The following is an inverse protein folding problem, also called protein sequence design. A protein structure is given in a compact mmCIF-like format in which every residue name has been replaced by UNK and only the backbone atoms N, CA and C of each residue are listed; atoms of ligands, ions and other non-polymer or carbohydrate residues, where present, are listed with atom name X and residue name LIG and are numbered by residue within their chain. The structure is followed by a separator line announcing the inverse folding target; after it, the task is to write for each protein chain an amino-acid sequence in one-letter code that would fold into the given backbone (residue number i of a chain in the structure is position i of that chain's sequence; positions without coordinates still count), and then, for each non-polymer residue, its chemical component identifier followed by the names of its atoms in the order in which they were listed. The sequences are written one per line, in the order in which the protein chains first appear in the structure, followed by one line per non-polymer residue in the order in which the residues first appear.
data_IF_497737897419
#
_entry.id   IF_497737897419
#
_cell.length_a   1.000
_cell.length_b   1.000
_cell.length_c   1.000
_cell.angle_alpha   90.00
_cell.angle_beta   90.00
_cell.angle_gamma   90.00
#
_symmetry.space_group_name_H-M   'P 1'
#
loop_
_entity.id
_entity.type
_entity.pdbx_description
1 polymer ?
#
# COMPACT_ATOMS: atom_id res chain seq x y z
N UNK A 1 12.13 -21.76 -16.46
CA UNK A 1 10.56 -20.60 -16.01
C UNK A 1 11.47 -19.48 -15.34
N UNK A 2 11.67 -18.21 -15.40
CA UNK A 2 11.78 -17.40 -14.53
C UNK A 2 11.45 -17.54 -13.44
N UNK A 3 12.20 -17.35 -12.10
CA UNK A 3 11.52 -17.96 -10.99
C UNK A 3 10.64 -16.69 -10.36
N UNK A 4 9.49 -17.27 -9.76
CA UNK A 4 8.56 -15.98 -9.85
C UNK A 4 8.85 -15.80 -8.03
N UNK A 5 8.97 -14.21 -8.30
CA UNK A 5 9.75 -13.89 -6.74
C UNK A 5 8.37 -13.39 -6.24
N UNK A 6 7.68 -14.52 -4.86
CA UNK A 6 7.00 -13.91 -3.71
C UNK A 6 7.26 -12.46 -3.61
N UNK A 7 5.70 -11.85 -3.57
CA UNK A 7 6.04 -10.37 -2.67
C UNK A 7 5.93 -10.18 -1.35
N UNK A 8 7.12 -9.66 -1.14
CA UNK A 8 7.52 -9.37 0.32
C UNK A 8 6.50 -8.66 1.51
N UNK A 9 5.63 -7.85 1.05
CA UNK A 9 4.62 -7.56 1.83
C UNK A 9 3.44 -8.04 0.89
N UNK A 10 2.41 -9.16 1.99
CA UNK A 10 0.91 -9.37 1.71
C UNK A 10 0.50 -8.72 2.37
N UNK A 11 -0.80 -7.82 1.73
CA UNK A 11 -2.04 -7.03 2.63
C UNK A 11 -3.45 -8.48 1.93
N UNK A 12 -3.96 -8.47 3.14
CA UNK A 12 -5.44 -9.33 2.91
C UNK A 12 -6.25 -8.83 4.02
N UNK A 13 -7.55 -8.00 3.20
CA UNK A 13 -8.17 -7.28 4.07
C UNK A 13 -9.82 -8.50 3.74
N UNK A 14 -10.60 -8.54 5.04
CA UNK A 14 -11.97 -9.24 5.11
C UNK A 14 -12.51 -8.22 6.27
N UNK A 15 -14.02 -8.81 5.83
CA UNK A 15 -14.91 -7.91 6.83
C UNK A 15 -15.93 -8.89 7.31
N UNK A 16 -16.22 -8.42 8.69
CA UNK A 16 -17.14 -9.56 9.57
C UNK A 16 -18.39 -8.84 10.12
N UNK A 17 -19.58 -9.13 9.67
CA UNK A 17 -20.64 -8.55 9.62
C UNK A 17 -20.80 -8.34 11.43
N UNK A 18 -21.73 -7.83 12.41
CA UNK A 18 -22.06 -7.23 13.28
C UNK A 18 -22.93 -8.63 14.46
N UNK A 19 -23.66 -9.60 13.81
CA UNK A 19 -24.05 -10.85 13.96
C UNK A 19 -22.92 -12.00 14.08
N UNK A 20 -21.94 -12.12 13.79
CA UNK A 20 -20.95 -12.99 12.95
C UNK A 20 -20.20 -13.31 14.73
N UNK A 21 -19.73 -14.67 15.14
CA UNK A 21 -19.24 -14.83 16.33
C UNK A 21 -17.89 -14.26 15.98
N UNK A 22 -17.43 -14.12 15.03
CA UNK A 22 -15.94 -13.49 14.49
C UNK A 22 -16.03 -11.99 15.44
N UNK A 23 -16.74 -11.65 15.36
CA UNK A 23 -16.87 -10.72 15.88
C UNK A 23 -17.07 -9.88 17.35
N UNK A 24 -17.88 -10.86 17.51
CA UNK A 24 -17.32 -11.19 19.84
C UNK A 24 -16.41 -11.82 19.82
N UNK A 25 -15.62 -12.75 19.24
CA UNK A 25 -14.28 -13.02 19.77
C UNK A 25 -13.04 -11.81 19.71
N UNK A 26 -13.59 -10.87 18.72
CA UNK A 26 -12.33 -10.08 18.39
C UNK A 26 -12.25 -8.89 20.22
N UNK A 27 -13.82 -8.35 20.34
CA UNK A 27 -14.26 -7.78 21.51
C UNK A 27 -13.12 -8.72 22.85
N UNK A 28 -13.79 -9.78 22.81
CA UNK A 28 -13.24 -10.53 24.14
C UNK A 28 -11.79 -10.45 24.01
N UNK A 29 -11.26 -10.77 22.60
CA UNK A 29 -10.00 -10.39 22.60
C UNK A 29 -8.92 -9.09 23.05
N UNK A 30 -9.71 -7.95 22.98
CA UNK A 30 -9.45 -6.79 23.62
C UNK A 30 -9.41 -6.57 25.17
N UNK A 31 -9.73 -7.43 25.92
CA UNK A 31 -10.19 -8.14 27.42
C UNK A 31 -9.32 -8.55 27.91
N UNK A 32 -8.80 -9.27 27.22
CA UNK A 32 -7.73 -10.26 27.83
C UNK A 32 -5.82 -9.81 28.14
N UNK A 33 -6.34 -10.32 29.45
CA UNK A 33 -5.24 -9.53 30.45
C UNK A 33 -3.36 -10.53 29.76
N UNK A 34 -2.80 -8.93 29.67
CA UNK A 34 -1.45 -9.39 29.10
C UNK A 34 -0.81 -11.14 30.23
N UNK A 35 -1.08 -11.08 31.42
CA UNK A 35 -0.86 -12.40 32.06
C UNK A 35 -1.18 -13.69 31.93
N UNK A 36 -2.73 -13.66 31.90
CA UNK A 36 -3.57 -14.81 31.76
C UNK A 36 -3.43 -15.31 30.27
N UNK A 37 -2.55 -14.36 29.44
CA UNK A 37 -2.13 -14.37 28.02
C UNK A 37 -1.28 -15.58 27.65
N UNK A 38 0.16 -15.64 28.62
CA UNK A 38 0.75 -17.00 29.10
C UNK A 38 0.44 -17.92 29.29
N UNK A 39 -0.30 -18.09 29.76
CA UNK A 39 -0.75 -19.70 30.77
C UNK A 39 -1.77 -20.66 29.88
N UNK A 40 -2.30 -20.29 28.60
CA UNK A 40 -3.11 -21.44 27.86
C UNK A 40 -3.24 -21.26 25.91
N UNK A 41 -2.05 -21.89 25.55
CA UNK A 41 -1.57 -22.08 24.41
C UNK A 41 -1.65 -23.53 23.73
N UNK A 42 -2.56 -24.08 23.63
CA UNK A 42 -2.52 -25.44 23.04
C UNK A 42 -2.08 -25.35 20.90
N UNK A 43 -0.78 -26.16 20.83
CA UNK A 43 -1.27 -25.66 19.25
C UNK A 43 -1.41 -26.91 18.87
N UNK A 44 -2.33 -26.22 17.32
CA UNK A 44 -2.58 -26.71 16.52
C UNK A 44 -3.45 -26.13 15.58
N UNK A 45 -2.84 -26.41 13.64
CA UNK A 45 -4.07 -25.73 12.68
C UNK A 45 -3.59 -24.69 12.03
N UNK A 46 -2.70 -24.68 11.02
CA UNK A 46 -2.30 -23.30 10.40
C UNK A 46 -3.14 -24.04 9.18
N UNK A 47 -3.81 -22.92 8.34
CA UNK A 47 -4.01 -22.84 7.29
C UNK A 47 -5.87 -23.25 7.05
N UNK A 48 -6.65 -22.50 7.58
CA UNK A 48 -7.90 -22.56 6.70
C UNK A 48 -8.62 -21.20 7.17
N UNK A 49 -9.96 -20.72 6.53
CA UNK A 49 -10.51 -19.25 7.02
C UNK A 49 -11.12 -19.15 7.71
N UNK A 50 -10.56 -19.44 9.05
CA UNK A 50 -11.05 -19.22 10.73
C UNK A 50 -9.47 -18.53 11.33
N UNK A 51 -8.81 -18.15 10.71
CA UNK A 51 -7.70 -17.80 11.60
C UNK A 51 -7.57 -16.67 12.35
N UNK A 52 -8.07 -15.60 11.85
CA UNK A 52 -8.11 -14.24 12.36
C UNK A 52 -7.84 -14.01 13.80
N UNK A 53 -8.80 -14.53 14.36
CA UNK A 53 -9.43 -14.68 15.70
C UNK A 53 -8.29 -15.75 16.35
N UNK A 54 -8.05 -16.83 16.10
CA UNK A 54 -6.90 -17.77 16.73
C UNK A 54 -5.88 -17.18 16.50
N UNK A 55 -5.48 -15.91 15.39
CA UNK A 55 -3.75 -15.57 15.51
C UNK A 55 -4.34 -14.20 16.47
N UNK A 56 -4.73 -13.87 16.75
CA UNK A 56 -4.93 -12.68 17.89
C UNK A 56 -4.84 -13.81 19.22
N UNK A 57 -4.93 -14.87 19.18
CA UNK A 57 -5.26 -15.61 20.57
C UNK A 57 -3.55 -16.15 21.52
N UNK A 58 -2.40 -15.81 20.49
CA UNK A 58 -1.01 -16.27 20.85
C UNK A 58 -0.48 -14.92 20.94
N UNK A 59 -0.22 -14.97 22.90
CA UNK A 59 0.55 -13.24 23.30
C UNK A 59 1.30 -13.40 23.60
N UNK A 60 2.37 -14.69 23.39
CA UNK A 60 3.73 -14.77 24.07
C UNK A 60 4.35 -13.66 23.17
N UNK A 61 4.05 -13.87 22.14
CA UNK A 61 4.88 -13.02 20.78
C UNK A 61 3.97 -11.33 20.20
N UNK A 62 3.06 -11.12 21.14
CA UNK A 62 2.59 -9.97 20.47
C UNK A 62 3.06 -8.61 21.13
N UNK A 63 3.16 -7.35 20.18
CA UNK A 63 4.09 -6.26 21.31
C UNK A 63 2.62 -5.43 21.67
N UNK A 64 1.81 -5.94 22.15
CA UNK A 64 0.28 -5.06 22.73
C UNK A 64 -0.52 -4.52 21.69
N UNK A 65 -1.76 -3.84 21.99
CA UNK A 65 -2.65 -3.38 21.34
C UNK A 65 -2.32 -1.92 20.78
N UNK A 66 -2.03 -1.49 19.51
CA UNK A 66 -1.60 -0.04 19.28
C UNK A 66 -2.98 0.55 18.61
N UNK A 67 -2.87 2.39 18.28
CA UNK A 67 -4.10 2.97 17.66
C UNK A 67 -3.37 3.87 16.86
N UNK A 68 -4.29 4.77 16.44
CA UNK A 68 -3.38 5.94 15.80
C UNK A 68 -3.06 7.06 16.62
N UNK A 69 -3.28 6.83 18.13
CA UNK A 69 -2.54 7.61 19.40
C UNK A 69 -1.76 7.06 20.24
N UNK A 70 -1.93 5.53 20.47
CA UNK A 70 -1.02 5.18 21.60
C UNK A 70 0.08 4.02 21.37
N UNK A 71 0.86 3.77 20.91
CA UNK A 71 1.44 2.88 20.75
C UNK A 71 1.51 1.85 21.64
N UNK A 72 0.85 1.48 22.99
CA UNK A 72 0.64 0.91 23.25
C UNK A 72 -0.68 1.17 24.79
N UNK A 73 -2.28 0.35 24.58
CA UNK A 73 -2.81 0.22 25.29
C UNK A 73 -2.34 0.39 26.66
N UNK A 74 -2.96 1.02 27.56
CA UNK A 74 -2.84 1.04 29.19
C UNK A 74 -4.57 0.34 29.26
N UNK A 75 -4.77 -0.95 30.75
CA UNK A 75 -5.83 -1.40 30.67
C UNK A 75 -6.98 -0.38 30.86
N UNK A 76 -7.38 0.86 31.00
CA UNK A 76 -8.50 1.79 30.92
C UNK A 76 -8.51 2.10 29.30
N UNK A 77 -7.81 2.01 29.00
CA UNK A 77 -7.64 2.42 27.31
C UNK A 77 -8.29 1.27 26.42
N UNK A 78 -8.21 0.00 26.96
CA UNK A 78 -8.52 -0.95 26.13
C UNK A 78 -10.68 -1.41 26.91
N UNK A 79 -10.14 -0.88 27.95
CA UNK A 79 -11.91 -0.65 28.15
C UNK A 79 -12.63 0.30 27.48
N UNK A 80 -11.49 1.23 27.38
CA UNK A 80 -12.74 1.81 26.58
C UNK A 80 -13.02 1.83 24.88
N UNK A 81 -11.62 1.13 24.70
CA UNK A 81 -11.84 0.55 22.83
C UNK A 81 -12.61 -0.56 22.81
N UNK A 82 -12.92 -0.99 23.87
CA UNK A 82 -13.88 -2.69 24.06
C UNK A 82 -15.06 -1.92 23.62
N UNK A 83 -15.13 -1.01 24.69
CA UNK A 83 -17.11 -0.17 24.74
C UNK A 83 -17.38 0.16 23.76
N UNK A 84 -16.71 1.26 22.56
CA UNK A 84 -16.59 1.81 21.05
C UNK A 84 -16.84 0.15 20.59
N UNK A 85 -15.72 -0.88 20.46
CA UNK A 85 -16.19 -2.36 19.51
C UNK A 85 -17.77 -2.65 20.06
N UNK A 86 -18.07 -2.75 21.08
CA UNK A 86 -19.52 -3.07 21.03
C UNK A 86 -20.49 -2.51 21.06
N UNK A 87 -20.19 -1.08 21.66
CA UNK A 87 -21.22 0.20 20.52
C UNK A 87 -21.03 -0.17 19.03
N UNK A 88 -20.53 -0.40 18.48
CA UNK A 88 -20.45 -0.56 16.85
C UNK A 88 -21.19 -1.59 16.82
N UNK A 89 -20.36 -3.22 16.77
CA UNK A 89 -21.67 -4.01 17.10
C UNK A 89 -22.35 -4.02 17.06
N UNK A 90 -23.06 -3.73 18.46
CA UNK A 90 -24.53 -3.24 18.74
C UNK A 90 -25.52 -2.81 17.77
N UNK A 91 -24.78 -1.51 16.70
CA UNK A 91 -25.59 -1.11 15.51
C UNK A 91 -25.41 -1.49 14.24
N UNK A 92 -25.29 -2.67 14.33
CA UNK A 92 -24.67 -3.25 13.00
C UNK A 92 -23.30 -2.85 12.23
N UNK A 93 -22.74 -2.44 13.04
CA UNK A 93 -21.90 -2.03 12.03
C UNK A 93 -20.59 -2.97 11.48
N UNK A 94 -19.96 -3.20 10.27
CA UNK A 94 -19.10 -3.85 10.11
C UNK A 94 -17.65 -4.11 10.72
N UNK A 95 -16.82 -5.01 10.83
CA UNK A 95 -15.41 -4.81 11.17
C UNK A 95 -15.13 -4.94 10.28
N UNK A 96 -13.92 -4.48 9.57
CA UNK A 96 -12.91 -4.92 8.55
C UNK A 96 -11.79 -5.14 9.36
N UNK A 97 -11.20 -6.42 8.77
CA UNK A 97 -10.03 -7.33 9.64
C UNK A 97 -9.30 -7.27 8.34
N UNK A 98 -7.89 -6.44 8.52
CA UNK A 98 -6.84 -6.79 7.67
C UNK A 98 -5.52 -7.38 8.17
N UNK A 99 -4.77 -7.78 7.40
CA UNK A 99 -3.35 -8.78 7.69
C UNK A 99 -2.12 -8.04 6.87
N UNK A 100 -1.06 -7.26 7.44
CA UNK A 100 -0.14 -7.33 6.90
C UNK A 100 0.71 -8.22 7.12
N UNK A 101 1.16 -9.18 6.15
CA UNK A 101 2.08 -10.17 6.40
C UNK A 101 3.64 -10.25 5.37
N UNK A 102 4.56 -10.49 6.11
CA UNK A 102 6.04 -9.70 5.72
C UNK A 102 6.85 -10.77 5.23
N UNK A 103 7.23 -10.73 4.32
CA UNK A 103 9.00 -11.85 4.00
C UNK A 103 10.00 -11.44 4.74
N UNK A 104 10.54 -12.24 6.07
CA UNK A 104 11.11 -11.63 7.11
C UNK A 104 12.66 -11.28 6.62
N UNK A 105 12.92 -11.71 5.56
CA UNK A 105 14.52 -11.50 4.54
C UNK A 105 14.01 -9.97 4.33
N UNK A 106 12.91 -9.87 3.44
CA UNK A 106 12.32 -8.32 2.93
C UNK A 106 12.37 -7.43 4.26
N UNK A 107 12.02 -7.71 5.36
CA UNK A 107 12.19 -6.90 6.25
C UNK A 107 13.53 -6.84 6.63
N UNK A 108 14.67 -7.48 6.30
CA UNK A 108 15.69 -7.51 6.57
C UNK A 108 16.65 -6.90 5.93
N UNK A 109 16.12 -6.73 4.72
CA UNK A 109 17.13 -5.91 3.22
C UNK A 109 16.30 -4.48 3.66
N UNK A 110 15.03 -4.34 4.04
CA UNK A 110 14.64 -2.69 4.51
C UNK A 110 15.18 -2.56 5.74
N UNK A 111 15.66 -2.92 6.63
CA UNK A 111 16.46 -2.69 8.20
C UNK A 111 15.74 -2.12 9.00
N UNK A 112 14.33 -2.88 8.75
CA UNK A 112 12.75 -2.97 9.82
C UNK A 112 13.33 -4.36 10.46
N UNK A 113 14.23 -5.54 10.22
CA UNK A 113 14.06 -6.16 10.89
C UNK A 113 15.55 -7.24 10.57
N UNK A 114 16.55 -7.33 12.30
CA UNK A 114 17.49 -8.03 12.14
C UNK A 114 17.53 -9.73 12.52
N UNK A 115 17.49 -10.75 11.32
CA UNK A 115 17.18 -11.97 11.82
C UNK A 115 18.14 -12.46 12.65
N UNK A 116 19.38 -12.00 13.13
CA UNK A 116 20.65 -12.63 13.90
C UNK A 116 20.09 -11.75 15.49
N UNK A 117 19.57 -10.38 15.55
CA UNK A 117 19.60 -10.00 16.95
C UNK A 117 17.78 -10.25 17.06
N UNK A 118 17.08 -10.61 16.37
CA UNK A 118 15.43 -10.47 16.54
C UNK A 118 15.13 -9.56 16.67
N UNK A 119 15.78 -8.38 16.50
CA UNK A 119 15.27 -6.98 17.29
C UNK A 119 14.51 -6.41 15.82
N UNK A 120 13.34 -6.03 15.83
CA UNK A 120 12.06 -5.47 15.23
C UNK A 120 12.26 -4.16 15.19
N UNK A 121 11.85 -3.15 14.04
CA UNK A 121 11.91 -1.97 14.47
C UNK A 121 10.03 -1.40 14.28
N UNK A 122 9.67 -1.92 15.60
CA UNK A 122 8.10 -2.04 15.66
C UNK A 122 7.95 0.32 15.60
N UNK A 123 8.45 0.48 15.64
CA UNK A 123 7.88 2.15 16.01
C UNK A 123 7.83 2.48 14.31
N UNK A 124 8.71 2.15 13.25
CA UNK A 124 8.51 1.89 12.31
C UNK A 124 6.79 1.52 11.33
N UNK A 125 7.12 -0.02 12.02
CA UNK A 125 5.51 -0.62 11.56
C UNK A 125 4.55 0.14 11.96
N UNK A 126 4.75 0.20 13.20
CA UNK A 126 3.00 1.22 13.58
C UNK A 126 2.62 2.38 12.99
N UNK A 127 4.09 3.53 12.57
CA UNK A 127 3.77 4.22 11.80
C UNK A 127 3.74 3.94 10.49
N UNK A 128 3.94 3.31 9.83
CA UNK A 128 3.41 2.65 8.74
C UNK A 128 1.96 2.20 8.57
N UNK A 129 1.72 1.36 9.69
CA UNK A 129 0.15 1.06 9.83
C UNK A 129 -0.88 2.31 10.16
N UNK A 130 -0.39 3.66 10.90
CA UNK A 130 -1.02 4.73 11.20
C UNK A 130 -1.03 5.30 9.80
N UNK A 131 0.04 5.59 8.92
CA UNK A 131 -0.29 6.33 7.45
C UNK A 131 -0.99 5.54 6.69
N UNK A 132 -0.83 4.25 6.86
CA UNK A 132 -1.86 3.46 5.83
C UNK A 132 -3.48 3.37 6.38
N UNK A 133 -3.76 3.38 7.28
CA UNK A 133 -5.08 3.37 7.94
C UNK A 133 -5.62 4.93 7.46
N UNK A 134 -4.96 5.99 8.21
CA UNK A 134 -5.37 7.12 7.53
C UNK A 134 -5.48 7.30 6.06
N UNK A 135 -4.56 7.19 5.44
CA UNK A 135 -5.18 6.58 3.78
C UNK A 135 -6.37 5.95 3.60
N UNK A 136 -6.38 4.76 4.14
CA UNK A 136 -7.54 3.49 4.22
C UNK A 136 -9.06 4.87 4.66
N UNK A 137 -9.12 4.93 5.69
CA UNK A 137 -10.36 5.96 6.46
C UNK A 137 -10.83 7.15 5.74
N UNK A 138 -9.45 7.52 4.73
CA UNK A 138 -9.69 9.00 3.91
C UNK A 138 -10.40 8.69 2.91
N UNK A 139 -10.31 7.55 1.79
CA UNK A 139 -10.68 6.59 0.89
C UNK A 139 -12.25 5.75 0.86
N UNK A 140 -12.25 5.31 1.73
CA UNK A 140 -13.83 5.49 2.12
C UNK A 140 -14.55 5.83 2.75
N UNK A 141 -14.13 7.61 3.17
CA UNK A 141 -15.07 8.41 3.40
C UNK A 141 -15.37 8.08 5.05
N UNK A 142 -14.48 7.48 6.14
CA UNK A 142 -14.79 7.35 7.42
C UNK A 142 -13.67 8.04 7.85
N UNK A 143 -13.26 9.05 7.77
CA UNK A 143 -11.95 9.39 8.89
C UNK A 143 -12.15 9.98 10.11
N UNK A 144 -13.82 10.53 10.30
CA UNK A 144 -14.20 10.89 11.26
C UNK A 144 -15.34 9.71 12.15
N UNK A 145 -15.38 9.03 11.46
CA UNK A 145 -16.63 8.05 12.35
C UNK A 145 -15.64 6.40 12.41
N UNK A 146 -14.92 5.89 12.13
CA UNK A 146 -13.86 5.03 12.53
C UNK A 146 -13.15 5.41 13.17
N UNK A 147 -13.42 3.90 14.42
CA UNK A 147 -11.88 3.54 14.97
C UNK A 147 -11.29 2.35 14.92
N UNK A 148 -9.83 2.45 14.82
CA UNK A 148 -9.37 0.85 14.65
C UNK A 148 -8.38 0.84 15.98
N UNK A 149 -7.90 -0.51 15.49
CA UNK A 149 -6.44 -1.31 16.71
C UNK A 149 -5.97 -2.21 15.88
N UNK A 150 -4.52 -2.17 16.01
CA UNK A 150 -4.06 -3.50 15.25
C UNK A 150 -2.92 -3.87 16.90
N UNK A 151 -2.40 -4.82 16.05
CA UNK A 151 -1.06 -5.65 16.75
C UNK A 151 -0.46 -6.62 15.82
N UNK A 152 1.15 -6.43 16.46
CA UNK A 152 1.92 -7.13 15.94
C UNK A 152 2.05 -7.85 16.55
N UNK A 153 2.41 -9.25 15.46
CA UNK A 153 2.89 -10.99 16.31
C UNK A 153 3.61 -11.40 15.40
N UNK A 154 4.62 -11.56 16.31
CA UNK A 154 5.99 -12.81 15.56
C UNK A 154 5.95 -14.43 16.29
N UNK A 155 4.83 -14.89 16.49
CA UNK A 155 4.59 -16.32 16.52
C UNK A 155 4.04 -17.25 15.75
N UNK A 156 4.18 -16.75 14.54
CA UNK A 156 4.59 -17.56 12.89
C UNK A 156 5.82 -17.30 12.04
N UNK A 157 5.96 -18.25 10.80
CA UNK A 157 7.33 -18.10 9.99
C UNK A 157 7.01 -16.71 10.05
N UNK A 158 6.02 -15.74 9.48
CA UNK A 158 6.76 -14.62 9.40
C UNK A 158 5.91 -13.34 10.33
N UNK A 159 6.60 -12.49 10.49
CA UNK A 159 6.06 -11.42 11.48
C UNK A 159 4.74 -10.48 10.44
N UNK A 160 4.19 -10.24 10.79
CA UNK A 160 3.05 -9.69 10.57
C UNK A 160 1.69 -8.66 11.57
N UNK A 161 1.35 -8.14 10.89
CA UNK A 161 -0.04 -6.57 11.17
C UNK A 161 -1.48 -7.11 11.08
N UNK A 162 -1.97 -7.29 12.57
CA UNK A 162 -3.40 -7.33 12.19
C UNK A 162 -3.70 -5.82 12.42
N UNK A 163 -5.19 -5.85 11.50
CA UNK A 163 -5.78 -4.15 11.77
C UNK A 163 -7.15 -4.54 11.94
N UNK A 164 -7.88 -4.26 13.00
CA UNK A 164 -9.28 -3.98 12.93
C UNK A 164 -9.82 -2.44 13.09
N UNK A 165 -10.44 -2.35 12.17
CA UNK A 165 -11.68 -0.93 12.25
C UNK A 165 -13.03 -1.44 12.01
N UNK A 166 -13.74 -0.52 12.96
CA UNK A 166 -14.88 -0.28 12.86
C UNK A 166 -15.68 1.16 12.85
N UNK A 167 -17.03 1.09 12.67
CA UNK A 167 -17.50 3.02 13.13
C UNK A 167 -18.28 2.27 13.96
N UNK A 168 -18.30 3.18 15.46
CA UNK A 168 -19.24 3.11 16.65
C UNK A 168 -20.87 3.64 16.00
N UNK A 169 -20.56 4.47 15.27
CA UNK A 169 -21.80 4.74 14.34
C UNK A 169 -21.74 4.86 12.83
N UNK A 170 -22.17 3.27 12.46
CA UNK A 170 -21.99 3.21 10.97
C UNK A 170 -22.76 4.04 10.61
N UNK A 171 -21.65 4.66 9.02
CA UNK A 171 -22.42 5.71 8.22
C UNK A 171 -22.33 5.31 6.80
N UNK A 172 -21.61 3.93 6.64
CA UNK A 172 -22.29 2.93 5.37
C UNK A 172 -23.71 2.66 5.07
N UNK A 173 -24.36 2.92 3.71
CA UNK A 173 -25.09 1.90 3.05
C UNK A 173 -25.40 0.67 3.01
N UNK A 174 -27.16 0.40 3.92
CA UNK A 174 -27.56 -0.64 4.27
C UNK A 174 -27.52 -1.58 2.45
N UNK A 175 -27.81 -2.68 2.69
CA UNK A 175 -28.16 -3.55 1.32
C UNK A 175 -29.17 -4.93 1.87
N UNK A 176 -29.72 -5.31 0.84
CA UNK A 176 -30.42 -6.45 1.45
C UNK A 176 -29.35 -7.20 0.09
N UNK A 177 -29.32 -8.62 1.42
CA UNK A 177 -28.06 -9.91 1.20
C UNK A 177 -28.76 -10.77 1.27
N UNK A 178 -28.63 -12.28 0.45
CA UNK A 178 -29.25 -13.59 0.52
C UNK A 178 -28.13 -13.91 1.42
N UNK A 179 -28.41 -14.29 2.88
CA UNK A 179 -28.00 -15.60 3.86
C UNK A 179 -28.49 -16.59 3.80
N UNK A 180 -27.32 -17.66 4.04
CA UNK A 180 -27.70 -19.24 4.18
C UNK A 180 -27.71 -19.81 5.93
N UNK A 181 -28.99 -19.84 6.03
CA UNK A 181 -29.15 -20.17 7.48
C UNK A 181 -29.02 -21.27 7.71
N UNK A 182 -29.18 -22.10 9.31
CA UNK A 182 -28.16 -23.04 9.80
C UNK A 182 -28.56 -24.89 8.71
N UNK A 183 -30.16 -24.39 8.18
CA UNK A 183 -30.82 -25.78 7.83
C UNK A 183 -30.29 -25.96 6.05
N UNK A 184 -29.51 -24.73 5.23
CA UNK A 184 -29.88 -24.44 4.38
C UNK A 184 -30.47 -23.73 3.50
N UNK A 185 -31.17 -23.41 4.05
CA UNK A 185 -32.63 -21.88 3.59
C UNK A 185 -31.75 -21.17 3.67
N UNK A 186 -31.95 -20.18 2.59
CA UNK A 186 -32.07 -18.85 2.25
C UNK A 186 -32.53 -17.71 2.55
N UNK A 187 -32.54 -16.48 3.31
CA UNK A 187 -33.16 -15.60 3.76
C UNK A 187 -32.65 -14.18 3.07
N UNK A 188 -33.33 -13.42 2.69
CA UNK A 188 -32.72 -11.46 2.92
C UNK A 188 -32.25 -11.18 3.96
N UNK A 189 -31.32 -10.26 4.40
CA UNK A 189 -31.64 -9.48 5.22
C UNK A 189 -30.47 -8.28 5.08
N UNK A 190 -30.93 -7.31 5.99
CA UNK A 190 -30.53 -6.03 5.60
C UNK A 190 -29.00 -5.92 6.45
N UNK A 191 -28.30 -5.23 5.91
CA UNK A 191 -26.80 -5.78 6.23
C UNK A 191 -25.81 -4.36 5.69
N UNK A 192 -25.19 -4.00 6.75
CA UNK A 192 -24.14 -2.83 6.00
C UNK A 192 -23.16 -3.12 5.40
N UNK A 193 -22.90 -2.58 4.40
CA UNK A 193 -22.09 -2.74 3.06
C UNK A 193 -20.66 -3.02 3.47
N UNK A 194 -19.87 -4.15 3.51
CA UNK A 194 -18.47 -4.45 3.85
C UNK A 194 -17.52 -4.15 2.81
N UNK A 195 -18.17 -4.45 1.52
CA UNK A 195 -17.22 -4.11 0.67
C UNK A 195 -16.02 -3.50 0.58
N UNK A 196 -14.86 -3.56 0.48
CA UNK A 196 -14.04 -2.29 -0.14
C UNK A 196 -13.24 -2.33 -1.55
N UNK A 197 -13.65 -1.77 -2.07
CA UNK A 197 -12.95 -1.39 -3.42
C UNK A 197 -11.61 -1.71 -3.44
N UNK A 198 -11.09 -2.41 -4.84
CA UNK A 198 -9.83 -3.11 -5.10
C UNK A 198 -8.71 -1.81 -5.25
N UNK A 199 -9.17 -0.97 -5.85
CA UNK A 199 -8.24 0.68 -5.50
C UNK A 199 -7.96 0.86 -4.33
N UNK A 200 -8.94 1.07 -3.39
CA UNK A 200 -8.38 1.33 -1.90
C UNK A 200 -7.58 0.28 -1.32
N UNK A 201 -8.15 -1.01 -1.56
CA UNK A 201 -7.00 -1.95 -0.96
C UNK A 201 -5.47 -1.84 -0.90
N UNK A 202 -5.20 -1.44 -3.08
CA UNK A 202 -3.86 -1.47 -3.51
C UNK A 202 -3.41 0.12 -2.72
N UNK A 203 -3.48 1.24 -2.33
CA UNK A 203 -3.60 2.18 -1.70
C UNK A 203 -3.19 2.02 -0.97
N UNK A 204 -3.55 1.36 0.40
CA UNK A 204 -3.57 0.88 1.59
C UNK A 204 -2.45 -0.05 1.42
N UNK A 205 -2.26 -0.87 1.16
CA UNK A 205 -0.74 -1.76 0.95
C UNK A 205 0.36 -0.74 0.25
N UNK A 206 0.21 -0.01 -0.55
CA UNK A 206 1.27 1.05 -1.07
C UNK A 206 1.54 2.37 0.08
N UNK A 207 0.65 3.22 0.79
CA UNK A 207 0.47 3.63 1.55
C UNK A 207 1.90 3.28 3.05
N UNK A 208 1.04 2.00 3.04
CA UNK A 208 2.41 1.26 4.36
C UNK A 208 3.70 0.80 3.99
N UNK A 209 3.80 0.24 2.45
CA UNK A 209 4.77 0.20 2.32
C UNK A 209 5.59 1.41 1.73
N UNK A 210 5.02 2.18 1.30
CA UNK A 210 6.04 4.10 0.96
C UNK A 210 6.20 4.20 2.65
N UNK A 211 5.95 4.02 3.83
CA UNK A 211 6.43 4.66 4.80
C UNK A 211 7.19 3.71 5.41
N UNK A 212 6.88 2.13 5.36
CA UNK A 212 7.92 2.15 6.22
C UNK A 212 9.22 1.54 5.41
N UNK A 213 8.85 1.84 4.18
CA UNK A 213 10.81 2.26 3.25
C UNK A 213 11.25 3.37 3.45
N UNK A 214 12.32 3.86 4.04
CA UNK A 214 12.89 5.15 3.96
C UNK A 214 13.42 4.86 2.53
N UNK A 215 12.70 6.31 1.47
CA UNK A 215 13.04 6.02 -0.04
C UNK A 215 12.82 7.70 -0.17
N UNK A 216 12.41 8.42 0.69
CA UNK A 216 12.09 9.83 0.25
C UNK A 216 13.59 10.90 -0.19
N UNK A 217 14.94 10.24 0.04
CA UNK A 217 16.26 10.92 -0.60
C UNK A 217 15.94 10.52 -2.28
N UNK A 218 15.57 9.10 -2.29
CA UNK A 218 15.51 8.40 -3.76
C UNK A 218 14.56 9.29 -4.54
N UNK A 219 13.30 9.00 -4.17
CA UNK A 219 12.10 9.41 -4.94
C UNK A 219 12.11 11.15 -4.76
N UNK A 220 12.63 11.82 -4.37
CA UNK A 220 12.90 13.64 -4.03
C UNK A 220 13.94 13.68 -5.47
N UNK A 221 15.01 12.76 -5.24
CA UNK A 221 15.71 12.94 -6.51
C UNK A 221 15.72 12.50 -8.00
N UNK A 222 15.30 11.69 -7.79
CA UNK A 222 14.55 10.99 -9.30
C UNK A 222 13.07 12.42 -9.46
N UNK A 223 12.77 13.09 -8.75
CA UNK A 223 11.69 14.13 -9.04
C UNK A 223 12.80 15.83 -9.16
N UNK A 224 13.56 15.94 -8.70
CA UNK A 224 14.55 16.86 -8.85
C UNK A 224 15.02 16.23 -10.71
N UNK A 225 15.84 14.90 -10.36
CA UNK A 225 16.19 14.75 -12.27
C UNK A 225 15.29 15.45 -13.12
N UNK A 226 13.82 14.80 -12.68
CA UNK A 226 12.76 14.99 -13.95
C UNK A 226 12.33 16.59 -14.20
N UNK A 227 11.96 17.25 -13.08
CA UNK A 227 11.71 18.56 -13.03
C UNK A 227 12.80 20.02 -13.46
N UNK A 228 13.66 19.54 -12.80
CA UNK A 228 15.33 20.53 -12.97
C UNK A 228 16.33 20.65 -13.68
N UNK A 229 16.94 18.93 -13.80
CA UNK A 229 17.97 18.73 -14.50
C UNK A 229 18.04 17.47 -15.83
N UNK A 230 16.86 17.25 -16.36
CA UNK A 230 16.97 16.34 -17.45
C UNK A 230 16.47 17.76 -18.35
N UNK A 231 15.72 18.86 -18.05
CA UNK A 231 14.98 19.52 -18.56
C UNK A 231 16.08 20.07 -19.46
N UNK A 232 15.20 20.91 -20.89
CA UNK A 232 16.17 21.56 -21.47
C UNK A 232 16.64 22.82 -20.98
N UNK A 233 18.17 22.88 -20.67
CA UNK A 233 18.39 24.54 -20.71
C UNK A 233 18.74 25.25 -21.52
N UNK A 234 18.34 26.21 -22.22
CA UNK A 234 17.93 26.90 -22.42
C UNK A 234 19.41 27.17 -23.63
N UNK A 235 20.44 27.01 -22.59
CA UNK A 235 22.03 27.50 -23.56
C UNK A 235 22.41 26.38 -23.85
N UNK A 236 22.31 25.03 -23.28
CA UNK A 236 22.71 23.68 -23.80
C UNK A 236 22.03 23.46 -24.93
N UNK A 237 20.65 23.46 -24.83
CA UNK A 237 19.83 23.02 -25.94
C UNK A 237 20.33 23.84 -27.26
N UNK A 238 20.47 24.72 -27.26
CA UNK A 238 21.01 25.90 -28.37
C UNK A 238 22.84 25.70 -28.81
N UNK A 239 23.74 25.18 -27.67
CA UNK A 239 24.69 24.65 -28.09
C UNK A 239 25.41 23.77 -28.39
N UNK A 240 24.51 22.92 -28.30
CA UNK A 240 24.06 21.50 -28.81
C UNK A 240 23.43 20.48 -29.44
N UNK A 241 22.76 21.27 -30.25
CA UNK A 241 22.15 21.74 -31.73
C UNK A 241 22.23 22.33 -32.64
N UNK A 242 23.89 22.25 -32.42
CA UNK A 242 24.64 22.85 -33.64
C UNK A 242 25.47 21.67 -34.72
N UNK A 243 24.75 20.99 -34.82
CA UNK A 243 24.33 20.07 -36.30
C UNK A 243 23.59 20.30 -36.74
N UNK A 244 23.69 20.90 -37.76
CA UNK A 244 23.11 21.33 -38.98
C UNK A 244 21.50 20.50 -39.52
N UNK A 245 21.99 18.93 -38.59
CA UNK A 245 20.81 17.97 -38.81
C UNK A 245 19.71 18.15 -37.72
N UNK A 246 20.03 18.27 -36.82
CA UNK A 246 19.15 18.62 -35.76
C UNK A 246 18.07 20.19 -35.87
N UNK A 247 18.83 21.15 -36.13
CA UNK A 247 18.64 22.37 -36.26
C UNK A 247 17.25 22.35 -37.83
N UNK A 248 17.46 21.72 -38.64
CA UNK A 248 16.87 20.89 -39.71
C UNK A 248 15.41 20.41 -39.57
N UNK A 249 15.46 19.23 -38.51
CA UNK A 249 14.99 18.35 -38.28
C UNK A 249 13.74 18.77 -36.78
N UNK A 250 14.30 20.23 -36.56
CA UNK A 250 13.54 20.66 -35.47
C UNK A 250 12.42 21.61 -36.12
N UNK A 251 12.87 22.31 -37.34
CA UNK A 251 12.29 23.28 -38.20
C UNK A 251 11.23 22.46 -38.49
N UNK A 252 11.03 21.59 -39.43
CA UNK A 252 10.45 20.44 -40.17
C UNK A 252 9.71 20.01 -39.28
N UNK A 253 9.78 19.44 -38.24
CA UNK A 253 8.79 18.84 -36.83
C UNK A 253 8.02 20.35 -36.57
N UNK A 254 8.58 21.56 -36.33
CA UNK A 254 7.67 22.60 -35.68
C UNK A 254 6.69 22.97 -37.74
N UNK A 255 7.27 22.92 -38.36
CA UNK A 255 6.39 23.49 -39.04
C UNK A 255 4.69 22.80 -39.30
N UNK A 256 5.37 20.98 -38.86
CA UNK A 256 4.03 20.04 -38.96
C UNK A 256 3.58 19.90 -37.73
N UNK A 257 3.79 19.78 -36.99
CA UNK A 257 2.61 20.72 -35.72
C UNK A 257 1.66 21.32 -36.05
N UNK A 258 0.39 20.62 -35.21
CA UNK A 258 -1.10 21.41 -35.14
C UNK A 258 -0.25 22.88 -35.27
N UNK A 259 -1.36 23.83 -35.52
CA UNK A 259 -1.80 25.55 -35.65
C UNK A 259 -1.84 25.79 -34.27
N UNK A 260 -2.94 25.07 -33.53
CA UNK A 260 -3.24 25.02 -32.20
C UNK A 260 -2.68 24.66 -31.42
N UNK A 261 -1.87 25.17 -30.75
CA UNK A 261 -0.85 25.22 -29.45
C UNK A 261 -1.60 24.25 -28.36
N UNK A 262 -2.82 24.45 -28.14
CA UNK A 262 -3.88 23.79 -27.06
C UNK A 262 -3.45 22.48 -27.11
N UNK A 263 -2.99 21.84 -28.38
CA UNK A 263 -3.25 20.08 -28.60
C UNK A 263 -1.86 20.02 -28.35
N UNK A 264 -0.99 20.60 -28.21
CA UNK A 264 0.36 20.15 -27.81
C UNK A 264 0.55 20.01 -26.33
N UNK A 265 0.13 18.89 -26.01
CA UNK A 265 -0.19 17.99 -24.99
C UNK A 265 0.47 16.34 -25.49
N UNK A 266 1.76 15.51 -24.93
CA UNK A 266 2.25 14.71 -25.81
C UNK A 266 1.23 13.55 -25.92
N UNK A 267 0.31 13.24 -24.43
CA UNK A 267 -1.01 11.95 -24.84
C UNK A 267 -2.01 12.79 -25.74
N UNK A 268 -2.22 13.95 -26.27
CA UNK A 268 -2.88 14.38 -26.94
C UNK A 268 -3.37 13.11 -28.09
N UNK A 269 -4.12 12.94 -28.90
CA UNK A 269 -4.55 12.53 -30.24
C UNK A 269 -3.90 12.73 -31.39
N UNK A 270 -4.34 14.13 -31.18
CA UNK A 270 -3.60 15.36 -32.22
C UNK A 270 -1.92 14.84 -32.36
N UNK A 271 -1.61 14.52 -31.45
CA UNK A 271 -0.13 14.59 -31.10
C UNK A 271 0.84 12.99 -31.76
N UNK A 272 -0.21 12.24 -31.77
CA UNK A 272 0.19 10.28 -32.11
C UNK A 272 1.00 10.43 -33.24
N UNK A 273 0.82 11.34 -34.39
CA UNK A 273 2.22 11.18 -35.69
C UNK A 273 3.70 11.97 -35.49
N UNK A 274 3.09 12.55 -33.99
CA UNK A 274 4.78 13.57 -34.00
C UNK A 274 5.73 12.74 -32.48
N UNK A 275 4.96 11.77 -32.11
CA UNK A 275 5.54 11.36 -30.99
C UNK A 275 6.79 10.04 -30.86
N UNK A 276 6.75 9.68 -32.24
CA UNK A 276 8.32 9.42 -32.44
C UNK A 276 9.32 9.81 -32.94
N UNK A 277 9.03 11.29 -33.31
CA UNK A 277 10.20 12.29 -33.72
C UNK A 277 10.56 13.03 -32.30
N UNK A 278 9.60 13.42 -31.63
CA UNK A 278 9.51 13.90 -30.50
C UNK A 278 10.61 13.51 -29.41
N UNK A 279 10.48 12.09 -29.05
CA UNK A 279 10.62 11.04 -28.72
C UNK A 279 12.51 10.69 -29.28
N UNK A 280 12.74 10.68 -30.64
CA UNK A 280 14.18 10.82 -31.01
C UNK A 280 14.85 11.81 -30.44
N UNK A 281 13.99 13.10 -30.76
CA UNK A 281 14.95 14.13 -30.23
C UNK A 281 15.44 14.63 -28.77
N UNK A 282 14.11 14.22 -28.23
CA UNK A 282 14.21 14.07 -26.47
C UNK A 282 15.99 13.37 -26.06
N UNK A 283 15.66 11.98 -26.48
CA UNK A 283 16.80 11.25 -26.05
C UNK A 283 18.04 11.62 -27.16
N UNK A 284 17.91 12.21 -28.18
CA UNK A 284 19.51 13.06 -28.61
C UNK A 284 19.98 13.81 -27.89
N UNK A 285 18.64 14.50 -27.37
CA UNK A 285 19.63 15.89 -26.38
C UNK A 285 19.77 15.80 -25.33
N UNK A 286 19.34 14.19 -24.20
CA UNK A 286 19.49 13.73 -23.24
C UNK A 286 20.56 13.20 -23.20
N UNK A 287 21.45 12.13 -24.54
CA UNK A 287 22.18 11.64 -24.74
C UNK A 287 23.79 12.40 -24.57
N UNK A 288 23.67 13.21 -25.58
CA UNK A 288 24.80 14.48 -25.52
C UNK A 288 24.97 15.48 -24.59
N UNK A 289 23.58 16.15 -23.91
CA UNK A 289 23.48 17.21 -22.96
C UNK A 289 23.95 17.17 -21.58
N UNK A 290 22.91 15.82 -21.09
CA UNK A 290 22.83 15.24 -19.74
C UNK A 290 23.23 13.90 -19.61
N UNK A 291 24.50 12.96 -20.03
CA UNK A 291 24.86 11.95 -20.03
C UNK A 291 24.42 11.48 -18.66
N UNK A 292 25.17 12.04 -17.82
CA UNK A 292 25.55 11.64 -16.34
C UNK A 292 23.95 11.86 -15.46
N UNK A 293 23.65 12.81 -15.90
CA UNK A 293 22.43 12.38 -15.08
C UNK A 293 20.61 11.58 -15.88
N UNK A 294 21.18 11.39 -17.04
CA UNK A 294 20.46 10.31 -17.68
C UNK A 294 20.75 9.41 -16.98
N UNK A 295 21.85 8.81 -16.76
CA UNK A 295 22.69 7.48 -16.27
C UNK A 295 22.10 7.28 -15.06
N UNK A 296 22.53 8.55 -14.14
CA UNK A 296 21.71 8.48 -12.58
C UNK A 296 20.11 8.04 -12.62
N UNK A 297 19.47 9.12 -13.05
CA UNK A 297 18.33 8.45 -13.44
C UNK A 297 18.07 7.23 -13.69
N UNK A 298 17.99 6.81 -14.68
CA UNK A 298 18.31 5.29 -14.92
C UNK A 298 18.22 4.11 -13.80
N UNK A 299 19.71 4.85 -13.22
CA UNK A 299 20.19 3.81 -11.79
C UNK A 299 19.17 3.86 -11.21
N UNK A 300 18.86 4.70 -10.68
CA UNK A 300 17.54 5.42 -9.48
C UNK A 300 16.20 4.67 -9.62
N UNK A 301 15.72 5.00 -11.32
CA UNK A 301 14.52 4.06 -11.55
C UNK A 301 14.37 2.50 -11.37
N UNK A 302 15.83 2.21 -11.95
CA UNK A 302 16.27 0.36 -11.84
C UNK A 302 16.47 -0.01 -10.56
N UNK A 303 16.73 0.90 -9.40
CA UNK A 303 16.74 0.30 -8.36
C UNK A 303 14.99 0.62 -7.79
N UNK A 304 14.53 1.20 -8.09
CA UNK A 304 12.76 1.92 -7.76
C UNK A 304 12.35 0.86 -8.00
N UNK A 305 12.21 -0.03 -9.45
CA UNK A 305 11.67 -0.73 -10.42
C UNK A 305 12.07 -2.19 -9.36
N UNK A 306 13.03 -2.61 -9.14
CA UNK A 306 13.56 -3.48 -8.18
C UNK A 306 13.16 -3.73 -7.08
N UNK A 307 12.58 -2.47 -6.24
CA UNK A 307 11.72 -2.38 -5.11
C UNK A 307 10.31 -2.87 -5.24
N UNK A 308 9.73 -2.30 -5.98
CA UNK A 308 8.29 -2.57 -6.30
C UNK A 308 8.18 -4.18 -6.73
N UNK A 309 9.13 -4.57 -7.38
CA UNK A 309 8.71 -6.02 -7.64
C UNK A 309 9.19 -6.82 -6.69
N UNK A 310 10.48 -6.24 -5.77
CA UNK A 310 10.49 -7.21 -4.59
C UNK A 310 9.22 -6.81 -3.41
N UNK A 311 8.41 -6.07 -3.42
CA UNK A 311 7.52 -5.53 -3.03
C UNK A 311 6.28 -6.21 -3.01
N UNK A 312 6.03 -6.29 -4.66
CA UNK A 312 4.73 -6.39 -4.88
C UNK A 312 5.10 -8.31 -6.11
N UNK A 313 6.00 -8.62 -5.89
CA UNK A 313 6.19 -9.70 -6.32
C UNK A 313 6.39 -9.95 -8.28
N UNK A 314 6.29 -10.81 -8.46
CA UNK A 314 6.52 -10.97 -9.99
C UNK A 314 5.54 -12.24 -10.62
N UNK A 315 5.08 -11.69 -11.89
CA UNK A 315 3.97 -12.64 -12.32
C UNK A 315 2.19 -12.03 -11.85
N UNK A 316 1.63 -11.28 -11.33
CA UNK A 316 0.61 -10.62 -10.96
C UNK A 316 0.01 -9.58 -11.49
N UNK A 317 -0.98 -9.53 -11.91
CA UNK A 317 -1.43 -7.98 -12.43
C UNK A 317 -1.11 -6.88 -11.49
N UNK A 318 -0.43 -6.89 -10.53
CA UNK A 318 0.56 -5.72 -9.82
C UNK A 318 1.95 -6.33 -10.16
N UNK A 319 2.36 -6.54 -10.53
CA UNK A 319 3.77 -6.83 -11.36
C UNK A 319 3.87 -6.11 -11.95
N UNK A 320 3.12 -6.06 -12.83
CA UNK A 320 3.13 -4.57 -14.54
C UNK A 320 3.02 -3.14 -13.28
N UNK A 321 2.96 -3.44 -12.13
CA UNK A 321 3.31 -1.60 -11.32
C UNK A 321 4.59 -1.07 -11.40
N UNK A 322 5.44 -2.30 -11.70
CA UNK A 322 6.86 -1.32 -11.55
C UNK A 322 7.01 -1.31 -12.91
N UNK A 323 7.18 -2.40 -13.85
CA UNK A 323 7.17 -1.60 -15.24
C UNK A 323 6.25 -0.32 -15.91
N UNK A 324 4.86 -0.14 -15.34
CA UNK A 324 4.11 1.00 -15.45
C UNK A 324 5.24 2.33 -14.66
N UNK A 325 5.41 2.20 -13.93
CA UNK A 325 5.89 3.12 -13.24
C UNK A 325 7.65 3.71 -13.63
N UNK A 326 8.34 2.63 -14.44
CA UNK A 326 9.33 2.94 -15.49
C UNK A 326 9.00 3.50 -16.70
N UNK A 327 7.72 3.05 -17.36
CA UNK A 327 7.26 3.25 -18.24
C UNK A 327 6.68 4.85 -18.20
N UNK A 328 6.06 5.17 -17.55
CA UNK A 328 5.35 6.59 -16.82
C UNK A 328 6.23 7.80 -16.42
N UNK A 329 7.44 7.28 -16.59
CA UNK A 329 8.63 7.77 -15.97
C UNK A 329 9.88 8.39 -17.28
N UNK A 330 9.82 7.31 -18.02
CA UNK A 330 10.71 7.34 -19.13
C UNK A 330 9.98 8.26 -20.41
N UNK A 331 8.40 8.17 -20.58
CA UNK A 331 7.50 8.94 -22.05
C UNK A 331 7.29 9.88 -20.83
#
# INVERSE_FOLDING_TARGET
MPSRVSPGIVNVTDFVAAHAKKFGSYINYIDRDEAIRIDHFDQQNILSVDGYNHYMENPKKSSGIFTDQYDHLTPTQRVELKKQFTVAQKHQSVMWQSVFSFRNDFLAENNVYNPKTKQLDEAKLRDATRVAMNDFTGKMGMTHSAIWSAAIHRNTDNIHIHVAIVEPQPTRERKRVTVEGKHGETYQEWQRKGYVPKKILNHFKAAFANEMVDRDRSLARISDLIRQRLQPDQRSAWRHQSSLDFAVRYQELFKSLPRDRRLWKYNNNAMKPYRGQLDAMSRNYLMRCKPEELGEFKQLLAQETRFREALYGSGTKEANRAQDYTDNKLH
#
